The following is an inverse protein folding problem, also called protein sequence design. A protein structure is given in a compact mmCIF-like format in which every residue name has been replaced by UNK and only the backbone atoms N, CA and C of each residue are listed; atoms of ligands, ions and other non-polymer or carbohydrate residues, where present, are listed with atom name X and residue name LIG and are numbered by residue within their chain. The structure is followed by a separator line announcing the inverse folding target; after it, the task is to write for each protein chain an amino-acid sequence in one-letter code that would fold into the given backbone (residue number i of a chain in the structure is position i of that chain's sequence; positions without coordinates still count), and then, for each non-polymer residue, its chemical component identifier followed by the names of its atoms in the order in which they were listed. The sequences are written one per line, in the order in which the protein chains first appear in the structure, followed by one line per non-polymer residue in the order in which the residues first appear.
data_IF_770674692002
#
_entry.id   IF_770674692002
#
_cell.length_a   1.000
_cell.length_b   1.000
_cell.length_c   1.000
_cell.angle_alpha   90.00
_cell.angle_beta   90.00
_cell.angle_gamma   90.00
#
_symmetry.space_group_name_H-M   'P 1'
#
loop_
_entity.id
_entity.type
_entity.pdbx_description
1 polymer ?
#
# COMPACT_ATOMS: atom_id res chain seq x y z
N UNK A 1 -12.77 -16.37 3.11
CA UNK A 1 -13.02 -14.64 3.60
C UNK A 1 -11.74 -13.62 2.89
N UNK A 2 -10.48 -13.62 3.05
CA UNK A 2 -9.20 -13.28 2.89
C UNK A 2 -9.12 -13.10 1.32
N UNK A 3 -9.37 -14.57 0.21
CA UNK A 3 -9.32 -14.13 -0.79
C UNK A 3 -10.26 -12.81 -1.89
N UNK A 4 -11.72 -12.99 -1.55
CA UNK A 4 -12.64 -12.01 -1.79
C UNK A 4 -12.34 -10.45 -1.21
N UNK A 5 -11.44 -10.33 0.04
CA UNK A 5 -10.71 -9.20 0.07
C UNK A 5 -9.50 -8.90 -0.35
N UNK A 6 -8.34 -9.98 -1.06
CA UNK A 6 -7.49 -9.52 -2.07
C UNK A 6 -8.25 -9.55 -3.64
N UNK A 7 -9.02 -10.03 -4.10
CA UNK A 7 -9.70 -9.42 -5.01
C UNK A 7 -10.69 -7.87 -5.12
N UNK A 8 -11.15 -8.06 -4.18
CA UNK A 8 -11.22 -6.41 -4.18
C UNK A 8 -10.18 -5.08 -4.23
N UNK A 9 -9.36 -5.29 -3.30
CA UNK A 9 -7.94 -5.08 -2.97
C UNK A 9 -7.26 -4.46 -4.72
N UNK A 10 -7.37 -6.15 -5.09
CA UNK A 10 -6.49 -6.14 -6.77
C UNK A 10 -7.29 -4.83 -7.55
N UNK A 11 -8.72 -4.96 -7.56
CA UNK A 11 -9.74 -4.03 -8.25
C UNK A 11 -9.65 -2.50 -7.65
N UNK A 12 -9.55 -2.28 -6.72
CA UNK A 12 -8.91 -0.87 -6.11
C UNK A 12 -7.77 -0.61 -6.28
N UNK A 13 -6.68 -1.05 -6.21
CA UNK A 13 -5.75 -0.88 -6.74
C UNK A 13 -5.17 -0.41 -8.24
N UNK A 14 -5.91 -1.46 -9.46
CA UNK A 14 -6.05 -1.11 -10.45
C UNK A 14 -6.85 -0.18 -10.78
N UNK A 15 -7.86 0.62 -10.34
CA UNK A 15 -8.62 1.68 -10.17
C UNK A 15 -8.06 2.91 -10.13
N UNK A 16 -6.81 2.91 -8.72
CA UNK A 16 -6.68 3.79 -8.45
C UNK A 16 -4.96 4.15 -9.14
N UNK A 17 -4.53 3.37 -9.71
CA UNK A 17 -3.59 3.69 -10.78
C UNK A 17 -3.90 3.73 -12.06
N UNK A 18 -5.31 4.23 -12.67
CA UNK A 18 -5.84 4.76 -13.74
C UNK A 18 -6.60 6.33 -13.39
N UNK A 19 -6.75 6.20 -11.85
CA UNK A 19 -7.25 7.42 -11.52
C UNK A 19 -6.01 8.13 -11.39
N UNK A 20 -4.67 7.48 -10.45
CA UNK A 20 -3.60 8.34 -10.59
C UNK A 20 -2.92 8.76 -11.43
N UNK A 21 -3.05 8.11 -12.82
CA UNK A 21 -2.24 8.26 -13.96
C UNK A 21 -3.35 9.57 -14.57
N UNK A 22 -4.23 9.59 -14.09
CA UNK A 22 -5.31 10.69 -15.06
C UNK A 22 -4.59 12.12 -14.07
N UNK A 23 -4.88 12.17 -12.85
CA UNK A 23 -4.49 13.04 -12.14
C UNK A 23 -3.25 13.80 -11.32
N UNK A 24 -1.92 12.74 -11.73
CA UNK A 24 -0.81 13.23 -11.97
C UNK A 24 -0.23 13.79 -12.85
N UNK A 25 -0.77 14.30 -13.94
CA UNK A 25 -0.92 15.08 -15.23
C UNK A 25 -1.20 16.26 -14.78
N UNK A 26 -2.20 16.42 -13.72
CA UNK A 26 -2.68 17.96 -13.52
C UNK A 26 -2.39 18.61 -12.20
N UNK A 27 -1.79 17.80 -11.22
CA UNK A 27 -1.61 17.96 -9.84
C UNK A 27 -0.21 17.59 -9.49
N UNK A 28 -0.02 18.29 -8.14
CA UNK A 28 1.33 18.61 -7.80
C UNK A 28 0.82 17.18 -6.80
N UNK A 29 2.44 15.99 -6.48
CA UNK A 29 2.39 14.85 -5.81
C UNK A 29 1.74 15.06 -4.21
N UNK A 30 2.63 15.97 -3.66
CA UNK A 30 1.65 16.44 -2.41
C UNK A 30 0.17 16.57 -2.39
N UNK A 31 -0.15 17.51 -3.20
CA UNK A 31 -1.41 17.41 -3.26
C UNK A 31 -2.43 15.82 -3.21
N UNK A 32 -1.75 14.88 -4.19
CA UNK A 32 -2.50 13.69 -4.16
C UNK A 32 -2.09 12.68 -3.07
N UNK A 33 -0.51 12.62 -2.10
CA UNK A 33 -0.41 11.80 -1.38
C UNK A 33 -1.48 13.00 -0.18
N UNK A 34 -1.90 13.82 -0.02
CA UNK A 34 -2.81 14.52 1.51
C UNK A 34 -3.82 14.17 0.72
N UNK A 35 -4.63 13.94 -0.09
CA UNK A 35 -6.06 13.72 -0.22
C UNK A 35 -5.72 12.21 0.23
N UNK A 36 -5.17 11.12 -0.61
CA UNK A 36 -5.03 10.09 -0.01
C UNK A 36 -4.88 9.52 1.22
N UNK A 37 -4.02 10.52 1.99
CA UNK A 37 -3.82 10.15 3.85
C UNK A 37 -5.20 10.87 4.24
N UNK A 38 -5.73 11.50 4.13
CA UNK A 38 -7.19 12.09 4.39
C UNK A 38 -7.76 11.21 4.28
N UNK A 39 -7.91 10.33 3.16
CA UNK A 39 -9.35 9.35 2.98
C UNK A 39 -8.91 8.02 3.90
N UNK A 40 -7.88 7.89 3.85
CA UNK A 40 -6.97 6.52 4.68
C UNK A 40 -7.71 6.97 5.73
N UNK A 41 -7.21 7.77 6.35
CA UNK A 41 -7.64 8.16 7.78
C UNK A 41 -9.23 7.92 7.98
N UNK A 42 -9.47 8.71 7.64
CA UNK A 42 -11.06 8.66 8.18
C UNK A 42 -11.92 6.91 7.23
N UNK A 43 -11.44 6.61 6.37
CA UNK A 43 -11.71 4.75 6.05
C UNK A 43 -11.64 4.03 7.32
N UNK A 44 -10.46 4.28 7.76
CA UNK A 44 -9.45 3.53 8.57
C UNK A 44 -10.35 3.31 10.03
N UNK A 45 -10.16 4.73 10.61
CA UNK A 45 -11.35 5.10 11.46
C UNK A 45 -12.72 4.41 11.82
N UNK A 46 -13.57 5.03 10.72
CA UNK A 46 -14.65 4.27 10.06
C UNK A 46 -14.54 2.68 10.30
N UNK A 47 -13.79 1.92 9.97
CA UNK A 47 -13.78 0.53 9.90
C UNK A 47 -13.62 0.13 11.56
N UNK A 48 -12.54 0.99 12.47
CA UNK A 48 -12.16 0.63 13.66
C UNK A 48 -13.48 0.83 14.58
N UNK A 49 -14.41 2.13 14.24
CA UNK A 49 -15.60 2.27 14.91
C UNK A 49 -16.09 1.39 14.50
N UNK A 50 -16.78 1.15 13.41
CA UNK A 50 -17.89 -0.18 12.87
C UNK A 50 -17.59 -1.58 13.25
N UNK A 51 -15.88 -2.21 13.43
CA UNK A 51 -15.58 -3.21 13.87
C UNK A 51 -15.62 -3.19 15.35
N UNK A 52 -15.69 -2.20 16.07
CA UNK A 52 -15.84 -2.16 17.43
C UNK A 52 -14.59 -2.10 18.04
N UNK A 53 -13.61 -1.95 17.41
CA UNK A 53 -12.45 -1.78 17.95
C UNK A 53 -10.99 -0.05 17.82
N UNK A 54 -11.77 0.42 18.46
CA UNK A 54 -11.80 2.10 18.30
C UNK A 54 -10.72 2.29 19.67
N UNK A 55 -10.91 1.27 20.51
CA UNK A 55 -10.52 1.37 22.08
C UNK A 55 -8.72 0.67 21.95
N UNK A 56 -8.71 0.21 20.92
CA UNK A 56 -7.38 -0.59 20.49
C UNK A 56 -6.38 0.29 20.18
N UNK A 57 -6.54 1.76 19.50
CA UNK A 57 -6.15 2.93 18.82
C UNK A 57 -5.39 3.43 20.66
N UNK A 58 -6.65 3.55 21.54
CA UNK A 58 -6.50 4.26 22.70
C UNK A 58 -5.01 3.46 23.28
N UNK A 59 -5.19 1.63 23.54
CA UNK A 59 -4.52 1.08 24.21
C UNK A 59 -3.85 0.87 23.76
N UNK A 60 -3.16 1.49 22.48
CA UNK A 60 -1.67 1.20 21.63
C UNK A 60 -0.38 1.56 22.71
N UNK A 61 0.21 0.99 22.63
CA UNK A 61 2.21 1.64 23.27
C UNK A 61 2.68 2.87 22.36
N UNK A 62 3.28 3.66 22.90
CA UNK A 62 3.93 4.18 21.92
C UNK A 62 5.04 3.80 20.68
N UNK A 63 5.53 2.58 21.40
CA UNK A 63 6.79 2.40 19.96
C UNK A 63 5.63 1.67 19.34
N UNK A 64 4.40 1.26 18.98
CA UNK A 64 3.40 0.41 17.83
C UNK A 64 3.08 1.72 17.38
N UNK A 65 2.63 3.15 17.95
CA UNK A 65 2.03 4.09 17.28
C UNK A 65 3.20 5.06 16.46
N UNK A 66 4.33 4.91 17.10
CA UNK A 66 5.72 5.12 16.28
C UNK A 66 5.89 4.66 15.07
N UNK A 67 5.78 3.29 15.18
CA UNK A 67 5.93 2.28 13.87
C UNK A 67 5.24 2.36 12.84
N UNK A 68 3.73 2.74 13.50
CA UNK A 68 2.30 3.03 12.08
C UNK A 68 2.83 4.23 11.80
N UNK A 69 3.06 5.48 12.75
CA UNK A 69 3.33 6.78 12.21
C UNK A 69 4.72 6.15 10.79
N UNK A 70 5.65 5.75 11.40
CA UNK A 70 6.97 5.44 10.81
C UNK A 70 6.64 4.87 9.25
N UNK A 71 5.84 3.79 9.12
CA UNK A 71 5.21 3.60 8.26
C UNK A 71 4.26 4.20 7.49
N UNK A 72 3.92 4.81 7.57
CA UNK A 72 3.06 6.29 7.17
C UNK A 72 4.21 6.98 6.36
N UNK A 73 4.72 7.47 6.95
CA UNK A 73 6.28 7.89 6.26
C UNK A 73 6.72 8.10 5.36
N UNK A 74 7.41 6.98 5.22
CA UNK A 74 7.61 6.13 4.48
C UNK A 74 7.45 6.20 3.01
N UNK A 75 5.75 5.40 3.31
CA UNK A 75 5.05 5.33 2.16
C UNK A 75 4.46 6.49 1.52
N UNK A 76 4.21 7.59 2.52
CA UNK A 76 3.82 8.80 1.43
C UNK A 76 4.92 9.85 1.37
N UNK A 77 6.11 9.98 1.88
CA UNK A 77 7.50 10.89 1.64
C UNK A 77 8.61 9.83 0.99
N UNK A 78 8.36 8.80 0.51
CA UNK A 78 9.43 8.50 -0.39
C UNK A 78 8.86 7.34 -1.37
N UNK A 79 8.01 6.10 -1.13
CA UNK A 79 7.50 5.43 -2.31
C UNK A 79 6.41 6.27 -3.04
N UNK A 80 5.46 7.13 -2.94
CA UNK A 80 4.60 7.84 -3.71
C UNK A 80 5.04 8.88 -4.72
N UNK A 81 6.54 9.57 -4.07
CA UNK A 81 7.10 10.56 -5.15
C UNK A 81 7.77 9.41 -6.13
N UNK A 82 8.22 8.26 -5.97
CA UNK A 82 8.85 7.39 -6.89
C UNK A 82 8.11 6.74 -7.62
N UNK A 83 7.01 6.22 -7.17
CA UNK A 83 5.56 5.94 -7.75
C UNK A 83 4.86 6.88 -8.91
N UNK A 84 5.01 8.28 -8.20
CA UNK A 84 4.27 8.89 -9.42
C UNK A 84 5.43 9.63 -10.17
N UNK A 85 6.63 9.43 -10.15
CA UNK A 85 7.90 9.90 -11.03
C UNK A 85 7.72 8.76 -11.99
N UNK A 86 7.93 7.52 -11.45
CA UNK A 86 8.04 6.54 -12.53
C UNK A 86 6.82 6.36 -13.51
N UNK A 87 5.34 6.47 -12.84
CA UNK A 87 4.42 7.04 -13.48
C UNK A 87 4.20 7.72 -14.95
N UNK A 88 4.84 9.04 -14.54
CA UNK A 88 5.35 9.90 -15.37
C UNK A 88 6.47 9.98 -16.74
N UNK A 89 7.26 9.20 -15.86
CA UNK A 89 8.26 8.39 -16.99
C UNK A 89 8.68 7.08 -17.74
N UNK A 90 7.76 6.58 -17.01
CA UNK A 90 7.66 4.71 -17.66
C UNK A 90 6.40 4.31 -18.18
N UNK A 91 5.28 5.39 -18.28
CA UNK A 91 3.63 5.05 -17.96
C UNK A 91 3.18 3.98 -17.19
N UNK A 92 2.07 3.59 -17.03
CA UNK A 92 1.30 2.97 -16.19
C UNK A 92 1.85 1.31 -16.29
N UNK A 93 1.54 1.30 -17.72
CA UNK A 93 1.74 -0.50 -18.26
C UNK A 93 2.74 -0.75 -17.39
N UNK A 94 4.34 0.00 -17.86
CA UNK A 94 5.62 -0.78 -17.26
C UNK A 94 5.74 0.03 -15.78
N UNK A 95 4.82 0.85 -15.21
CA UNK A 95 5.03 1.05 -13.64
C UNK A 95 4.37 0.03 -12.62
N UNK A 96 3.13 -0.06 -13.02
CA UNK A 96 2.23 -1.27 -12.50
C UNK A 96 2.95 -2.68 -12.05
N UNK A 97 2.91 -2.71 -12.90
CA UNK A 97 3.76 -4.50 -13.41
C UNK A 97 5.20 -4.43 -12.55
N UNK A 98 6.00 -3.65 -12.77
CA UNK A 98 7.44 -4.05 -12.01
C UNK A 98 6.88 -3.87 -10.71
N UNK A 99 6.22 -2.78 -9.99
CA UNK A 99 5.69 -2.44 -8.57
C UNK A 99 4.97 -3.56 -7.53
N UNK A 100 4.10 -4.40 -8.71
CA UNK A 100 3.56 -5.45 -8.34
C UNK A 100 4.41 -6.57 -8.25
N UNK A 101 5.59 -6.83 -9.08
CA UNK A 101 6.53 -7.59 -9.35
C UNK A 101 7.52 -7.47 -7.43
N UNK A 102 7.75 -6.80 -7.90
CA UNK A 102 8.81 -5.66 -6.61
C UNK A 102 7.95 -5.97 -4.86
N UNK A 103 6.41 -5.59 -5.00
CA UNK A 103 5.77 -5.47 -3.61
C UNK A 103 5.63 -6.95 -3.53
N UNK A 104 5.13 -7.68 -4.24
CA UNK A 104 5.03 -9.49 -3.54
C UNK A 104 6.08 -9.75 -3.23
N UNK A 105 7.64 -9.76 -4.12
CA UNK A 105 8.79 -10.40 -3.54
C UNK A 105 9.47 -9.76 -2.55
N UNK A 106 9.26 -8.41 -1.90
CA UNK A 106 9.76 -7.68 -1.38
C UNK A 106 8.73 -8.17 0.20
N UNK A 107 7.53 -8.03 0.60
CA UNK A 107 6.35 -8.64 1.62
C UNK A 107 6.55 -10.17 1.80
N UNK A 108 6.85 -11.03 0.21
CA UNK A 108 7.21 -12.65 0.93
C UNK A 108 8.77 -12.80 1.52
N UNK A 109 9.47 -12.33 0.85
CA UNK A 109 10.96 -11.95 1.87
C UNK A 109 10.71 -10.91 3.26
N UNK A 110 10.20 -9.81 3.66
CA UNK A 110 9.43 -9.30 4.69
C UNK A 110 9.01 -10.04 5.73
N UNK A 111 8.16 -11.50 5.45
CA UNK A 111 7.13 -12.26 6.03
C UNK A 111 8.02 -13.29 6.49
N UNK A 112 9.40 -13.68 5.35
CA UNK A 112 9.89 -14.85 5.99
C UNK A 112 11.26 -13.89 6.99
N UNK A 113 11.87 -13.30 7.16
CA UNK A 113 13.14 -12.75 7.38
C UNK A 113 12.29 -11.59 8.98
N UNK A 114 11.42 -10.90 8.91
CA UNK A 114 10.67 -10.21 9.51
C UNK A 114 10.03 -10.70 10.39
N UNK A 115 8.76 -11.66 9.97
CA UNK A 115 7.94 -12.11 10.74
C UNK A 115 8.05 -13.78 11.29
N UNK A 116 9.32 -14.51 10.24
CA UNK A 116 9.97 -15.88 10.62
C UNK A 116 8.31 -16.85 10.21
N UNK A 117 7.86 -16.36 8.81
CA UNK A 117 6.90 -17.46 8.57
C UNK A 117 8.06 -18.74 7.40
N UNK A 118 7.44 -19.82 7.34
CA UNK A 118 7.53 -20.66 6.58
C UNK A 118 8.32 -20.25 5.08
N UNK A 119 8.82 -20.40 4.76
CA UNK A 119 9.18 -19.84 2.77
C UNK A 119 8.84 -20.60 2.35
N UNK A 120 7.16 -20.70 1.26
CA UNK A 120 7.13 -21.53 0.50
C UNK A 120 7.25 -21.13 -1.02
N UNK A 121 7.88 -21.47 -1.58
CA UNK A 121 8.42 -21.62 -3.28
C UNK A 121 7.37 -20.70 -4.33
N UNK A 122 6.36 -21.34 -3.65
CA UNK A 122 5.05 -21.00 -4.58
C UNK A 122 4.74 -19.43 -4.51
N UNK A 123 4.99 -18.56 -3.57
CA UNK A 123 4.50 -17.00 -3.42
C UNK A 123 5.52 -16.17 -4.45
N UNK A 124 6.81 -16.47 -3.90
CA UNK A 124 7.89 -15.91 -5.00
C UNK A 124 7.87 -15.92 -6.69
N UNK A 125 8.02 -17.63 -7.07
CA UNK A 125 7.86 -17.78 -8.18
C UNK A 125 5.95 -17.34 -8.55
N UNK A 126 5.12 -17.16 -8.36
CA UNK A 126 4.17 -16.67 -8.65
C UNK A 126 4.17 -15.32 -8.91
N UNK A 127 4.84 -14.06 -7.80
CA UNK A 127 5.10 -13.12 -8.13
C UNK A 127 5.91 -12.93 -8.82
N UNK A 128 7.08 -13.88 -9.21
CA UNK A 128 7.98 -13.37 -10.58
C UNK A 128 7.17 -13.78 -11.87
N UNK A 129 6.15 -14.26 -11.75
CA UNK A 129 5.53 -14.92 -13.29
C UNK A 129 4.31 -13.57 -13.50
N UNK A 130 3.62 -12.72 -13.02
CA UNK A 130 3.05 -11.47 -12.84
C UNK A 130 3.87 -10.32 -13.72
#
# INVERSE_FOLDING_TARGET
MGEAAALGMAASAAGAGTAMTSLAARLPTTALAGLEISFATVAILAALVVSGQAGDVVGAGAVTLLAVAGSGVIDFAVAQPIYTRALRVAGLQRTYGVTIGLFILLTTVGGVVLLGERFMPGLPIGGALI
#
